data_IF_653797524385
#
_entry.id   IF_653797524385
#
_cell.length_a   1.000
_cell.length_b   1.000
_cell.length_c   1.000
_cell.angle_alpha   90.00
_cell.angle_beta   90.00
_cell.angle_gamma   90.00
#
_symmetry.space_group_name_H-M   'P 1'
#
loop_
_entity.id
_entity.type
_entity.pdbx_description
1 polymer ?
#
# COMPACT_ATOMS: atom_id res chain seq x y z
N UNK A 1 11.87 -2.96 -8.44
CA UNK A 1 12.60 -4.54 -8.69
C UNK A 1 13.03 -5.26 -7.90
N UNK A 2 13.71 -4.86 -6.56
CA UNK A 2 13.60 -5.36 -5.30
C UNK A 2 12.15 -6.41 -5.20
N UNK A 3 11.50 -6.37 -4.43
CA UNK A 3 9.96 -6.90 -4.22
C UNK A 3 10.14 -8.13 -5.38
N UNK A 4 9.82 -7.56 -6.76
CA UNK A 4 9.90 -8.90 -8.00
C UNK A 4 11.08 -9.91 -7.86
N UNK A 5 12.15 -9.57 -7.50
CA UNK A 5 13.00 -10.29 -6.83
C UNK A 5 12.86 -11.56 -6.01
N UNK A 6 12.01 -11.20 -5.32
CA UNK A 6 11.71 -11.52 -3.82
C UNK A 6 10.43 -12.44 -4.22
N UNK A 7 9.71 -12.51 -5.19
CA UNK A 7 8.85 -13.45 -5.73
C UNK A 7 7.59 -12.61 -5.89
N UNK A 8 7.03 -11.21 -5.46
CA UNK A 8 6.32 -10.66 -5.51
C UNK A 8 5.71 -10.21 -7.13
N UNK A 9 4.35 -9.93 -7.09
CA UNK A 9 3.34 -10.40 -8.50
C UNK A 9 2.73 -8.43 -8.09
N UNK A 10 4.04 -7.43 -8.82
CA UNK A 10 3.35 -6.19 -8.78
C UNK A 10 3.00 -5.52 -10.17
N UNK A 11 1.57 -4.54 -9.75
CA UNK A 11 1.49 -4.05 -10.74
C UNK A 11 1.41 -2.07 -9.88
N UNK A 12 2.23 -1.24 -10.73
CA UNK A 12 2.31 -0.39 -10.49
C UNK A 12 1.72 1.01 -11.33
N UNK A 13 1.74 2.47 -10.55
CA UNK A 13 0.66 3.34 -11.32
C UNK A 13 1.48 3.83 -12.80
N UNK A 14 2.27 3.78 -13.26
CA UNK A 14 3.47 4.03 -14.33
C UNK A 14 3.58 2.72 -15.08
N UNK A 15 3.10 1.24 -14.69
CA UNK A 15 2.90 0.28 -15.92
C UNK A 15 1.38 0.29 -15.80
N UNK A 16 -0.16 0.66 -15.07
CA UNK A 16 -1.28 0.86 -15.53
C UNK A 16 -1.43 1.85 -16.42
N UNK A 17 -1.14 3.20 -16.27
CA UNK A 17 -1.68 4.18 -16.71
C UNK A 17 -0.60 4.78 -17.55
N UNK A 18 1.22 4.23 -17.73
CA UNK A 18 2.35 4.77 -18.10
C UNK A 18 2.95 5.88 -17.24
N UNK A 19 4.13 6.34 -17.73
CA UNK A 19 4.98 6.47 -17.01
C UNK A 19 4.57 8.43 -16.78
N UNK A 20 3.85 9.12 -18.19
CA UNK A 20 3.57 10.43 -18.53
C UNK A 20 2.11 10.87 -17.70
N UNK A 21 1.00 9.83 -17.87
CA UNK A 21 0.15 9.87 -17.14
C UNK A 21 0.24 9.25 -15.43
N UNK A 22 0.77 8.74 -15.33
CA UNK A 22 1.19 8.05 -14.24
C UNK A 22 1.36 9.13 -13.15
N UNK A 23 1.84 10.08 -13.49
CA UNK A 23 2.36 11.01 -12.47
C UNK A 23 1.20 12.11 -11.91
N UNK A 24 -0.04 11.85 -13.03
CA UNK A 24 -1.27 13.03 -12.58
C UNK A 24 -2.62 11.60 -11.85
N UNK A 25 -2.20 11.57 -11.75
CA UNK A 25 -3.28 9.93 -11.17
C UNK A 25 -3.70 10.28 -10.02
N UNK A 26 -4.56 10.25 -9.28
CA UNK A 26 -4.60 10.77 -7.88
C UNK A 26 -4.36 9.15 -7.05
N UNK A 27 -4.08 9.43 -6.04
CA UNK A 27 -3.75 8.57 -4.71
C UNK A 27 -5.24 7.29 -4.73
N UNK A 28 -6.34 8.75 -4.67
CA UNK A 28 -7.91 7.47 -4.62
C UNK A 28 -8.32 7.16 -6.22
N UNK A 29 -7.90 7.52 -6.81
CA UNK A 29 -8.29 6.19 -7.98
C UNK A 29 -7.56 5.18 -8.55
N UNK A 30 -6.39 5.29 -7.98
CA UNK A 30 -5.48 3.92 -7.65
C UNK A 30 -6.21 3.32 -6.81
N UNK A 31 -6.39 4.06 -5.73
CA UNK A 31 -6.97 3.06 -4.48
C UNK A 31 -8.10 2.66 -4.54
N UNK A 32 -9.25 3.12 -5.58
CA UNK A 32 -10.65 2.70 -6.34
C UNK A 32 -10.25 1.61 -7.13
N UNK A 33 -9.43 1.95 -8.24
CA UNK A 33 -8.92 0.96 -9.29
C UNK A 33 -8.61 -0.63 -8.00
N UNK A 34 -7.57 -0.43 -7.58
CA UNK A 34 -7.13 -1.88 -6.61
C UNK A 34 -8.53 -2.23 -5.61
N UNK A 35 -9.06 -1.65 -4.98
CA UNK A 35 -10.44 -2.08 -4.83
C UNK A 35 -11.18 -3.10 -5.37
N UNK A 36 -11.31 -2.15 -7.07
CA UNK A 36 -12.25 -3.02 -7.83
C UNK A 36 -11.44 -4.61 -8.59
N UNK A 37 -10.31 -4.68 -8.51
CA UNK A 37 -9.34 -5.66 -8.38
C UNK A 37 -9.05 -6.63 -7.48
N UNK A 38 -9.34 -6.66 -5.93
CA UNK A 38 -8.71 -7.31 -5.14
C UNK A 38 -7.28 -6.77 -4.44
N UNK A 39 -6.81 -6.05 -5.17
CA UNK A 39 -5.73 -5.75 -5.38
C UNK A 39 -5.05 -4.70 -3.95
N UNK A 40 -4.24 -5.55 -2.73
CA UNK A 40 -3.69 -5.06 -1.44
C UNK A 40 -2.79 -3.98 -2.10
N UNK A 41 -3.03 -2.70 -1.43
CA UNK A 41 -2.00 -1.72 -2.01
C UNK A 41 -0.34 -1.28 -0.80
N UNK A 42 1.14 -0.71 -1.48
CA UNK A 42 1.83 -1.04 -0.58
C UNK A 42 2.13 0.81 -1.34
N UNK A 43 1.94 1.65 0.03
CA UNK A 43 2.18 2.67 -0.13
C UNK A 43 3.79 3.47 0.68
N UNK A 44 4.19 4.53 0.27
CA UNK A 44 5.62 4.59 0.28
C UNK A 44 5.42 5.63 1.96
N UNK A 45 3.99 6.37 1.47
CA UNK A 45 4.30 7.93 2.72
C UNK A 45 3.13 7.47 3.71
N UNK A 46 3.82 7.90 4.84
CA UNK A 46 2.74 7.63 5.58
C UNK A 46 2.02 8.93 6.22
N UNK A 47 1.79 9.52 5.39
CA UNK A 47 1.13 10.41 5.12
C UNK A 47 -0.81 10.13 4.80
N UNK A 48 -0.43 9.07 4.09
CA UNK A 48 -1.98 8.09 4.14
C UNK A 48 -2.95 8.27 4.93
N UNK A 49 -2.12 7.78 6.04
CA UNK A 49 -3.41 7.98 7.05
C UNK A 49 -3.77 9.41 7.58
N UNK A 50 -3.45 9.93 7.46
CA UNK A 50 -4.01 11.22 7.45
C UNK A 50 -4.92 11.76 6.63
N UNK A 51 -4.74 11.70 5.41
CA UNK A 51 -5.48 11.63 4.23
C UNK A 51 -6.92 11.41 4.32
N UNK A 52 -7.76 12.28 4.48
CA UNK A 52 -9.31 12.13 4.63
C UNK A 52 -9.85 11.55 3.26
N UNK A 53 -9.26 12.04 1.90
CA UNK A 53 -9.93 11.62 0.94
C UNK A 53 -9.38 10.00 0.66
N UNK A 54 -7.88 9.75 1.20
CA UNK A 54 -7.58 8.41 0.83
C UNK A 54 -8.05 7.34 1.90
N UNK A 55 -8.06 7.49 2.76
CA UNK A 55 -8.65 6.87 4.13
C UNK A 55 -10.74 6.62 3.61
N UNK A 56 -11.18 7.77 2.74
CA UNK A 56 -12.21 7.50 2.75
C UNK A 56 -12.71 6.72 1.21
N UNK A 57 -11.55 6.41 0.27
CA UNK A 57 -11.53 5.79 -0.56
C UNK A 57 -11.50 4.33 -0.32
N UNK A 58 -10.41 4.24 0.87
CA UNK A 58 -10.00 2.83 1.38
C UNK A 58 -10.98 2.07 1.74
N UNK A 59 -12.00 2.69 2.93
CA UNK A 59 -13.29 2.06 3.60
C UNK A 59 -14.15 1.87 2.22
N UNK A 60 -14.28 2.92 0.95
CA UNK A 60 -15.21 2.73 0.38
C UNK A 60 -15.03 1.68 -0.77
N UNK A 61 -13.69 1.59 -1.20
CA UNK A 61 -13.09 0.67 -2.01
C UNK A 61 -12.99 -1.07 -1.53
N UNK A 62 -12.86 -0.63 0.39
CA UNK A 62 -12.67 -1.91 0.56
C UNK A 62 -11.11 -2.26 0.66
N UNK A 63 -10.44 -1.30 0.22
CA UNK A 63 -9.05 -1.63 0.09
C UNK A 63 -8.33 -2.15 1.45
N UNK A 64 -7.02 -2.89 1.27
CA UNK A 64 -6.33 -3.25 2.28
C UNK A 64 -4.76 -2.05 1.61
N UNK A 65 -4.30 -1.49 2.60
CA UNK A 65 -3.35 -0.67 2.62
C UNK A 65 -1.90 -0.55 3.52
N UNK A 66 -1.17 -1.17 2.99
CA UNK A 66 0.38 -1.02 3.89
C UNK A 66 1.41 -0.12 3.42
N UNK A 67 1.50 1.02 4.61
CA UNK A 67 2.68 2.20 4.32
C UNK A 67 3.69 1.88 5.48
N UNK A 68 4.52 2.83 4.57
CA UNK A 68 5.98 2.89 5.32
C UNK A 68 5.73 4.28 6.48
N UNK A 69 6.47 3.98 7.87
CA UNK A 69 5.98 4.67 8.80
C UNK A 69 7.53 5.65 8.81
N UNK A 70 8.15 5.54 7.95
CA UNK A 70 9.56 6.50 7.66
C UNK A 70 9.66 7.03 5.97
N UNK A 71 9.50 7.78 5.20
CA UNK A 71 9.84 8.38 4.22
C UNK A 71 11.46 8.74 3.96
N UNK A 72 11.98 8.37 4.83
CA UNK A 72 13.65 8.88 4.71
C UNK A 72 14.47 7.50 4.61
N UNK A 73 13.61 6.37 4.07
CA UNK A 73 14.59 4.75 4.19
C UNK A 73 14.92 5.05 2.35
N UNK A 74 16.19 4.42 2.23
CA UNK A 74 16.61 4.19 0.56
C UNK A 74 15.70 3.15 0.54
N UNK A 75 15.56 2.77 -0.77
CA UNK A 75 14.85 2.13 -1.64
C UNK A 75 15.01 0.46 -1.05
N UNK A 76 16.42 0.48 -1.08
CA UNK A 76 16.53 -1.31 -0.30
C UNK A 76 15.70 -1.17 1.12
N UNK A 77 15.94 -0.43 1.84
CA UNK A 77 15.32 -0.74 3.13
C UNK A 77 14.03 -0.85 2.99
N UNK A 78 13.54 0.32 2.15
CA UNK A 78 11.92 0.04 1.89
C UNK A 78 11.51 -1.03 1.38
N UNK A 79 11.78 -1.68 0.92
CA UNK A 79 11.92 -3.07 -0.01
C UNK A 79 12.32 -4.36 1.11
N UNK A 80 13.16 -3.78 1.94
CA UNK A 80 13.82 -5.24 3.28
C UNK A 80 12.38 -4.96 3.94
N UNK A 81 11.63 -4.02 4.16
CA UNK A 81 10.75 -3.62 5.33
C UNK A 81 9.25 -4.60 4.96
N UNK A 82 9.44 -4.41 4.13
CA UNK A 82 8.20 -5.21 3.09
C UNK A 82 8.18 -6.93 3.46
N UNK A 83 9.60 -7.10 2.26
CA UNK A 83 9.99 -8.55 2.04
C UNK A 83 10.32 -9.09 3.78
N UNK A 84 10.56 -8.57 4.96
CA UNK A 84 10.66 -9.19 6.53
C UNK A 84 9.12 -9.19 6.51
N UNK A 85 8.20 -8.75 6.49
CA UNK A 85 7.30 -8.62 7.07
C UNK A 85 6.48 -9.29 5.93
N UNK A 86 6.50 -10.15 5.11
CA UNK A 86 5.66 -10.36 4.15
C UNK A 86 4.98 -11.31 4.51
N UNK A 87 4.91 -12.25 5.65
CA UNK A 87 4.06 -13.49 5.88
C UNK A 87 2.91 -13.01 6.88
N UNK A 88 2.97 -11.54 7.72
CA UNK A 88 2.45 -11.10 8.53
C UNK A 88 1.49 -9.84 7.36
N UNK A 89 2.07 -9.24 6.58
CA UNK A 89 0.82 -8.47 5.39
C UNK A 89 0.52 -9.46 4.56
N UNK A 90 1.07 -10.72 4.27
CA UNK A 90 0.14 -11.90 3.42
C UNK A 90 -1.18 -12.13 4.26
N UNK A 91 -1.18 -12.40 5.73
CA UNK A 91 -2.36 -13.06 6.22
C UNK A 91 -2.86 -11.52 6.37
N UNK A 92 -2.88 -10.55 6.26
CA UNK A 92 -3.34 -9.33 6.51
C UNK A 92 -4.42 -9.02 5.30
N UNK A 93 -3.75 -9.05 3.97
CA UNK A 93 -4.12 -8.45 3.15
C UNK A 93 -4.92 -9.82 2.14
N UNK A 94 -5.62 -11.30 2.94
CA UNK A 94 -6.02 -11.97 2.73
C UNK A 94 -7.58 -11.95 3.09
N UNK A 95 -7.74 -11.25 4.22
CA UNK A 95 -9.28 -10.69 4.73
C UNK A 95 -9.57 -10.15 4.01
N UNK A 96 -11.24 -10.03 4.71
CA UNK A 96 -12.10 -9.01 3.91
C UNK A 96 -12.33 -7.39 4.62
N UNK A 97 -12.78 -6.92 3.26
CA UNK A 97 -12.97 -5.56 4.16
C UNK A 97 -11.84 -4.49 4.07
N UNK A 98 -12.24 -3.11 4.63
CA UNK A 98 -11.33 -2.41 4.78
C UNK A 98 -10.16 -2.44 5.36
N UNK A 99 -8.55 -2.36 5.44
CA UNK A 99 -7.28 -2.11 6.22
C UNK A 99 -6.59 -0.87 6.24
N UNK A 100 -6.02 -0.41 7.06
CA UNK A 100 -4.81 0.25 7.01
C UNK A 100 -3.60 -0.16 7.69
N UNK A 101 -2.38 -0.56 7.43
CA UNK A 101 -1.22 -0.99 8.22
C UNK A 101 -0.18 -0.04 8.07
N UNK A 102 0.30 0.18 9.14
CA UNK A 102 1.46 0.87 9.23
C UNK A 102 2.86 -0.45 9.55
N UNK A 103 3.97 -0.22 8.43
CA UNK A 103 4.63 -1.35 8.40
C UNK A 103 5.84 -0.39 8.89
N UNK A 104 6.50 -1.30 9.80
CA UNK A 104 7.90 -1.19 10.16
C UNK A 104 8.97 -1.80 9.82
N UNK A 105 10.32 -1.52 9.82
CA UNK A 105 11.08 -2.85 9.48
C UNK A 105 11.15 -4.25 10.32
N UNK A 106 10.70 -4.10 11.38
CA UNK A 106 10.26 -5.38 12.18
C UNK A 106 8.90 -5.99 12.67
N UNK A 107 7.64 -4.83 12.27
CA UNK A 107 5.93 -5.06 12.67
C UNK A 107 5.10 -4.42 11.36
N UNK A 108 4.56 -4.64 11.43
CA UNK A 108 3.09 -4.62 10.35
C UNK A 108 2.11 -4.54 11.52
N UNK A 109 1.49 -3.64 12.06
CA UNK A 109 0.47 -2.97 12.88
C UNK A 109 -0.97 -2.16 12.11
N UNK A 110 -2.07 -2.60 12.48
CA UNK A 110 -3.37 -2.30 11.98
C UNK A 110 -3.86 -0.87 12.40
N UNK A 111 -3.81 0.04 11.79
CA UNK A 111 -4.34 1.46 11.91
C UNK A 111 -5.80 1.44 11.82
N UNK A 112 -6.17 2.23 12.90
CA UNK A 112 -7.88 2.67 12.89
C UNK A 112 -8.20 3.53 11.82
N UNK A 113 -9.99 3.09 11.31
CA UNK A 113 -10.11 3.60 10.41
C UNK A 113 -10.82 4.29 10.70
N UNK A 114 -11.63 4.26 12.24
CA UNK A 114 -12.90 5.50 12.34
C UNK A 114 -12.61 6.55 13.09
N UNK A 115 -10.94 6.82 13.35
CA UNK A 115 -10.77 7.95 13.91
C UNK A 115 -10.16 8.80 12.98
#
# INVERSE_FOLDING_TARGET
RLLRADGWSLVTMAEHYGEETGQGVNDTDWLQLAGENGWPVLAKDERIRYRPAERTAIIAHGVRAFYLTSGNLTAEHMAEAFVVNRSAIWDSAVEKGPGLFAVTRTSVRQIDLAG
#
